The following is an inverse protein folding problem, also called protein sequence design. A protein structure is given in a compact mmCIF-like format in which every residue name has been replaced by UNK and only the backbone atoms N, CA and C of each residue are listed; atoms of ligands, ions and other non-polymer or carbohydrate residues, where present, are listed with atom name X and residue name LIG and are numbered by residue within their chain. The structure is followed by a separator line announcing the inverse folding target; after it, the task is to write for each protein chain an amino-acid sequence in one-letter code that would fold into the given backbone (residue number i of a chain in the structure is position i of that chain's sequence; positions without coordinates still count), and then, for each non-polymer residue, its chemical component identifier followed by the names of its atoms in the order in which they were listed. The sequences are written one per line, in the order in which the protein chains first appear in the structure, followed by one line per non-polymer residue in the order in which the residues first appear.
data_IF_531553141044
#
_entry.id   IF_531553141044
#
_cell.length_a   1.000
_cell.length_b   1.000
_cell.length_c   1.000
_cell.angle_alpha   90.00
_cell.angle_beta   90.00
_cell.angle_gamma   90.00
#
_symmetry.space_group_name_H-M   'P 1'
#
loop_
_entity.id
_entity.type
_entity.pdbx_description
1 polymer ?
#
# COMPACT_ATOMS: atom_id res chain seq x y z
N UNK A 1 -45.55 -14.95 5.03
CA UNK A 1 -45.23 -15.19 7.05
C UNK A 1 -43.67 -15.49 6.51
N UNK A 2 -43.04 -14.84 7.82
CA UNK A 2 -41.49 -15.31 7.53
C UNK A 2 -41.45 -16.83 8.32
N UNK A 3 -40.05 -16.98 8.27
CA UNK A 3 -40.30 -18.49 8.08
C UNK A 3 -38.65 -18.61 8.86
N UNK A 4 -38.65 -18.98 10.07
CA UNK A 4 -37.07 -19.73 10.67
C UNK A 4 -36.65 -20.69 10.03
N UNK A 5 -35.49 -20.70 9.10
CA UNK A 5 -34.66 -21.63 8.61
C UNK A 5 -33.86 -22.13 9.50
N UNK A 6 -32.98 -21.70 10.42
CA UNK A 6 -31.98 -22.59 10.98
C UNK A 6 -31.49 -21.37 12.66
N UNK A 7 -30.16 -22.19 13.19
CA UNK A 7 -30.04 -21.36 14.05
C UNK A 7 -28.46 -20.70 13.42
N UNK A 8 -28.01 -19.75 13.67
CA UNK A 8 -26.83 -19.05 13.31
C UNK A 8 -25.96 -18.78 14.28
N UNK A 9 -24.31 -18.88 14.05
CA UNK A 9 -23.27 -18.82 15.09
C UNK A 9 -22.20 -18.16 15.00
N UNK A 10 -21.95 -16.96 15.73
CA UNK A 10 -21.05 -16.38 15.93
C UNK A 10 -20.27 -16.52 16.47
N UNK A 11 -19.10 -15.93 16.70
CA UNK A 11 -17.28 -16.10 17.07
C UNK A 11 -17.53 -16.41 18.69
N UNK A 12 -18.38 -15.72 19.35
CA UNK A 12 -19.03 -15.65 20.55
C UNK A 12 -19.77 -17.10 21.18
N UNK A 13 -20.08 -17.94 20.00
CA UNK A 13 -20.76 -18.99 20.51
C UNK A 13 -19.67 -20.25 20.63
N UNK A 14 -18.95 -20.34 19.81
CA UNK A 14 -17.52 -21.47 19.52
C UNK A 14 -16.63 -20.89 20.52
N UNK A 15 -15.45 -22.06 20.61
CA UNK A 15 -14.07 -21.54 21.07
C UNK A 15 -13.62 -23.18 20.32
N UNK A 16 -12.36 -23.00 20.50
CA UNK A 16 -10.82 -24.28 19.45
C UNK A 16 -10.85 -24.89 20.78
N UNK A 17 -11.32 -26.00 20.34
CA UNK A 17 -10.76 -27.24 21.39
C UNK A 17 -8.81 -27.60 21.07
N UNK A 18 -8.14 -27.22 22.12
CA UNK A 18 -7.00 -27.35 22.28
C UNK A 18 -6.43 -28.86 21.60
N UNK A 19 -5.56 -28.83 20.64
CA UNK A 19 -5.05 -29.83 20.41
C UNK A 19 -3.35 -30.28 20.32
N UNK A 20 -2.70 -31.27 19.99
CA UNK A 20 -1.15 -31.48 20.73
C UNK A 20 -0.68 -30.38 19.56
N UNK A 21 0.44 -29.70 20.07
CA UNK A 21 1.45 -29.40 19.46
C UNK A 21 2.73 -29.31 19.48
N UNK A 22 3.58 -28.98 18.34
CA UNK A 22 4.81 -29.49 18.56
C UNK A 22 5.69 -27.99 18.03
N UNK A 23 5.00 -26.90 18.24
CA UNK A 23 5.44 -25.75 17.62
C UNK A 23 5.08 -24.59 18.85
N UNK A 24 5.83 -23.90 19.49
CA UNK A 24 6.27 -22.79 20.37
C UNK A 24 6.05 -21.79 19.24
N UNK A 25 5.24 -20.82 20.06
CA UNK A 25 4.11 -19.42 19.36
C UNK A 25 5.76 -18.61 18.49
N UNK A 26 6.82 -18.53 19.25
CA UNK A 26 7.65 -17.61 18.07
C UNK A 26 8.20 -18.60 17.11
N UNK A 27 7.78 -19.67 16.39
CA UNK A 27 8.10 -20.60 15.50
C UNK A 27 6.58 -20.64 14.59
N UNK A 28 5.44 -19.94 14.81
CA UNK A 28 3.98 -20.09 14.29
C UNK A 28 4.64 -19.46 12.65
N UNK A 29 4.26 -19.68 11.56
CA UNK A 29 4.42 -18.78 10.28
C UNK A 29 2.86 -18.23 10.54
N UNK A 30 2.89 -16.85 10.21
CA UNK A 30 1.53 -16.37 10.20
C UNK A 30 0.89 -16.17 8.84
N UNK A 31 1.61 -16.81 7.82
CA UNK A 31 1.91 -16.10 6.75
C UNK A 31 0.41 -16.28 5.94
N UNK A 32 -0.16 -15.83 4.72
CA UNK A 32 -1.51 -16.27 4.24
C UNK A 32 -1.45 -15.84 3.08
N UNK A 33 -2.43 -16.44 1.95
CA UNK A 33 -2.50 -15.29 0.96
C UNK A 33 -4.19 -14.77 0.72
N UNK A 34 -4.04 -13.44 0.28
CA UNK A 34 -5.06 -12.52 0.52
C UNK A 34 -5.73 -12.60 -1.20
N UNK A 35 -5.14 -12.99 -2.11
CA UNK A 35 -5.12 -12.79 -3.27
C UNK A 35 -4.44 -14.57 -4.50
N UNK A 36 -4.62 -14.41 -5.09
CA UNK A 36 -3.76 -15.74 -5.60
C UNK A 36 -2.16 -15.08 -6.32
N UNK A 37 -1.89 -13.55 -6.02
CA UNK A 37 -0.96 -13.04 -6.08
C UNK A 37 -0.66 -12.29 -5.14
N UNK A 38 -1.31 -12.00 -3.99
CA UNK A 38 -0.68 -11.11 -2.81
C UNK A 38 -0.83 -11.70 -1.47
N UNK A 39 0.21 -11.95 -0.97
CA UNK A 39 0.91 -12.69 0.27
C UNK A 39 0.96 -11.84 1.45
N UNK A 40 0.28 -11.69 2.60
CA UNK A 40 0.71 -10.75 3.99
C UNK A 40 1.45 -11.88 4.59
N UNK A 41 2.30 -10.93 5.17
CA UNK A 41 2.85 -11.75 6.59
C UNK A 41 2.16 -12.24 8.10
N UNK A 42 1.07 -10.97 7.69
CA UNK A 42 -0.08 -11.85 9.06
C UNK A 42 -1.17 -11.76 8.34
N UNK A 43 -2.32 -12.55 9.07
CA UNK A 43 -3.79 -12.76 8.30
C UNK A 43 -4.37 -11.26 9.17
N UNK A 44 -3.85 -9.87 8.55
CA UNK A 44 -4.61 -8.95 9.28
C UNK A 44 -4.93 -7.86 8.11
N UNK A 45 -5.72 -7.25 7.79
CA UNK A 45 -6.26 -6.37 7.41
C UNK A 45 -6.86 -4.57 8.06
N UNK A 46 -6.79 -4.00 7.86
CA UNK A 46 -7.61 -2.81 8.20
C UNK A 46 -8.68 -2.42 7.22
N UNK A 47 -9.81 -2.25 7.61
CA UNK A 47 -11.21 -2.01 6.89
C UNK A 47 -11.21 -0.23 6.22
N UNK A 48 -11.74 -0.56 4.90
CA UNK A 48 -11.53 0.59 3.92
C UNK A 48 -12.45 1.30 4.41
N UNK A 49 -13.23 1.94 5.86
CA UNK A 49 -13.86 2.66 6.50
C UNK A 49 -13.12 4.37 6.93
N UNK A 50 -13.92 5.15 6.67
CA UNK A 50 -14.09 6.50 7.30
C UNK A 50 -13.64 6.66 8.82
N UNK A 51 -12.37 7.52 8.63
CA UNK A 51 -11.99 7.68 10.17
C UNK A 51 -11.10 6.58 10.63
N UNK A 52 -11.17 5.43 9.99
CA UNK A 52 -10.36 4.55 10.20
C UNK A 52 -9.27 4.15 9.51
N UNK A 53 -9.21 4.09 8.02
CA UNK A 53 -8.17 3.80 7.53
C UNK A 53 -7.60 4.91 6.36
N UNK A 54 -6.75 5.65 6.79
CA UNK A 54 -5.99 6.67 5.61
C UNK A 54 -4.75 6.03 5.64
N UNK A 55 -3.59 6.65 4.49
CA UNK A 55 -2.33 6.74 4.42
C UNK A 55 -1.29 5.87 5.58
N UNK A 56 -1.61 6.37 7.13
CA UNK A 56 -0.79 6.05 8.48
C UNK A 56 -1.22 5.11 8.87
N UNK A 57 -2.70 4.42 8.93
CA UNK A 57 -3.19 3.27 9.59
C UNK A 57 -2.42 2.04 8.18
N UNK A 58 -2.41 2.39 7.16
CA UNK A 58 -2.37 1.60 6.07
C UNK A 58 -0.78 1.15 5.99
N UNK A 59 0.10 2.61 5.97
CA UNK A 59 1.28 2.44 6.41
C UNK A 59 1.80 1.56 7.95
N UNK A 60 0.79 1.59 9.03
CA UNK A 60 1.59 0.70 10.49
C UNK A 60 0.87 -0.57 9.59
N UNK A 61 -0.34 -0.66 9.50
CA UNK A 61 -0.57 -2.27 8.79
C UNK A 61 0.25 -2.90 8.15
N UNK A 62 0.58 -2.61 7.51
CA UNK A 62 1.80 -3.15 6.30
C UNK A 62 3.29 -3.11 6.89
N UNK A 63 3.53 -2.76 7.43
CA UNK A 63 4.50 -2.57 8.60
C UNK A 63 4.52 -3.72 9.27
N UNK A 64 3.50 -4.11 10.06
CA UNK A 64 3.41 -5.38 10.63
C UNK A 64 3.04 -6.46 9.94
N UNK A 65 2.83 -6.63 8.79
CA UNK A 65 2.86 -7.38 7.94
C UNK A 65 1.88 -7.81 7.25
N UNK A 66 0.52 -7.17 7.55
CA UNK A 66 -1.02 -7.08 7.22
C UNK A 66 -1.20 -5.72 5.93
N UNK A 67 -2.34 -5.59 5.21
CA UNK A 67 -2.73 -4.17 4.99
C UNK A 67 -3.30 -3.84 5.07
N UNK A 68 -2.96 -2.37 4.58
CA UNK A 68 -4.35 -1.08 5.13
C UNK A 68 -5.32 -0.85 3.36
N UNK A 69 -6.49 -0.90 3.54
CA UNK A 69 -7.14 -0.65 2.88
C UNK A 69 -7.84 1.44 2.82
N UNK A 70 -7.50 2.12 2.13
CA UNK A 70 -7.87 3.22 2.31
C UNK A 70 -9.41 3.83 2.11
N UNK A 71 -10.20 4.51 2.66
CA UNK A 71 -11.71 4.62 2.43
C UNK A 71 -11.70 5.42 1.28
N UNK A 72 -12.91 5.40 0.67
CA UNK A 72 -13.63 5.79 -0.80
C UNK A 72 -14.59 7.36 -0.18
N UNK A 73 -14.48 7.72 1.00
CA UNK A 73 -15.45 8.78 1.28
C UNK A 73 -13.94 10.36 1.40
N UNK A 74 -14.07 10.55 -0.12
CA UNK A 74 -13.10 11.32 -0.51
C UNK A 74 -12.86 11.37 -2.26
N UNK A 75 -12.39 12.35 -2.61
CA UNK A 75 -12.26 12.85 -4.33
C UNK A 75 -11.28 11.23 -4.94
N UNK A 76 -11.16 11.75 -6.12
CA UNK A 76 -10.21 10.29 -6.60
C UNK A 76 -8.93 10.78 -6.54
N UNK A 77 -8.80 11.56 -6.23
CA UNK A 77 -7.13 12.53 -6.72
C UNK A 77 -6.85 12.26 -5.34
N UNK A 78 -7.63 12.96 -3.79
CA UNK A 78 -7.04 12.30 -2.67
C UNK A 78 -6.99 10.88 -2.05
N UNK A 79 -7.67 10.09 -2.89
CA UNK A 79 -7.60 8.78 -2.57
C UNK A 79 -6.00 8.27 -3.12
N UNK A 80 -6.27 8.80 -4.13
CA UNK A 80 -4.63 8.22 -5.38
C UNK A 80 -3.57 9.06 -4.55
N UNK A 81 -3.58 10.10 -4.10
CA UNK A 81 -2.54 11.00 -3.26
C UNK A 81 -2.41 9.76 -1.90
N UNK A 82 -3.55 9.37 -1.20
CA UNK A 82 -3.39 8.64 -0.06
C UNK A 82 -2.83 7.01 -0.25
N UNK A 83 -2.88 6.61 -1.38
CA UNK A 83 -2.08 5.69 -2.23
C UNK A 83 -0.97 5.65 -1.99
N UNK A 84 -0.66 6.82 -2.86
CA UNK A 84 1.18 7.53 -3.32
C UNK A 84 1.80 7.45 -1.80
N UNK A 85 1.47 8.07 -0.65
CA UNK A 85 1.71 8.47 0.38
C UNK A 85 2.46 7.10 1.14
N UNK A 86 1.38 6.13 0.76
CA UNK A 86 1.82 4.74 1.23
C UNK A 86 3.14 4.50 0.24
N UNK A 87 2.79 4.03 -0.75
CA UNK A 87 3.92 3.59 -1.76
C UNK A 87 5.09 4.59 -1.77
N UNK A 88 4.95 5.38 -1.21
CA UNK A 88 6.52 6.20 -0.74
C UNK A 88 6.47 5.90 0.20
N UNK A 89 6.57 5.56 1.04
CA UNK A 89 6.59 5.91 2.47
C UNK A 89 7.63 4.58 2.95
N UNK A 90 8.60 3.83 2.21
CA UNK A 90 9.20 2.70 2.33
C UNK A 90 9.61 2.11 1.43
N UNK A 91 10.83 2.36 0.91
CA UNK A 91 11.34 1.81 -0.46
C UNK A 91 12.85 0.97 0.27
N UNK A 92 12.57 -0.38 -0.33
CA UNK A 92 14.09 -0.97 -0.65
C UNK A 92 15.74 -0.34 -1.34
N UNK A 93 14.77 -0.14 -2.70
CA UNK A 93 15.57 0.89 -3.70
C UNK A 93 14.38 1.96 -3.72
N UNK A 94 14.39 3.21 -3.77
CA UNK A 94 13.80 4.13 -4.53
C UNK A 94 13.69 3.72 -5.81
N UNK A 95 13.10 3.10 -6.88
CA UNK A 95 13.59 3.01 -8.51
C UNK A 95 12.79 4.37 -9.36
N UNK A 96 12.62 5.18 -8.89
CA UNK A 96 12.07 6.32 -9.33
C UNK A 96 12.43 7.34 -8.46
N UNK A 97 13.08 7.85 -8.13
CA UNK A 97 13.53 9.30 -6.91
C UNK A 97 13.24 10.61 -7.93
N UNK A 98 13.11 11.09 -7.21
CA UNK A 98 12.65 12.97 -6.99
C UNK A 98 14.07 13.46 -7.97
N UNK A 99 14.39 14.05 -8.86
CA UNK A 99 15.04 14.82 -9.02
C UNK A 99 14.63 16.26 -10.26
N UNK A 100 16.16 17.05 -9.49
CA UNK A 100 15.99 18.17 -10.32
C UNK A 100 16.98 18.54 -10.85
N UNK A 101 16.89 19.07 -11.87
CA UNK A 101 18.53 20.14 -12.31
C UNK A 101 19.22 21.02 -11.65
N UNK A 102 20.62 20.78 -12.44
CA UNK A 102 21.34 22.07 -11.60
C UNK A 102 20.61 23.95 -11.75
N UNK A 103 19.95 23.85 -12.90
CA UNK A 103 19.42 25.52 -13.18
C UNK A 103 17.84 25.63 -12.27
N UNK A 104 17.50 24.73 -11.69
CA UNK A 104 16.49 25.03 -10.64
C UNK A 104 16.82 25.49 -9.71
N UNK A 105 16.34 26.39 -8.92
CA UNK A 105 16.26 26.71 -7.45
C UNK A 105 16.17 26.28 -6.13
N UNK A 106 17.45 27.06 -5.19
CA UNK A 106 17.15 26.18 -3.97
C UNK A 106 15.71 26.06 -3.05
N UNK A 107 14.47 27.02 -3.70
CA UNK A 107 13.45 27.06 -3.51
C UNK A 107 12.57 25.57 -4.11
N UNK A 108 12.55 25.66 -5.02
CA UNK A 108 12.46 24.49 -5.63
C UNK A 108 12.92 22.57 -5.19
N UNK A 109 13.91 23.08 -4.66
CA UNK A 109 14.68 21.70 -4.22
C UNK A 109 13.67 21.55 -2.46
N UNK A 110 13.75 23.04 -1.66
CA UNK A 110 13.17 23.22 -0.33
C UNK A 110 11.89 22.97 -0.53
N UNK A 111 10.90 23.37 -1.66
CA UNK A 111 9.75 22.96 -1.60
C UNK A 111 9.21 21.49 -2.18
N UNK A 112 10.37 20.88 -2.72
CA UNK A 112 9.80 19.50 -3.16
C UNK A 112 10.44 18.72 -1.66
N UNK A 113 11.36 18.82 -1.32
CA UNK A 113 12.00 18.15 -0.10
C UNK A 113 10.43 18.05 1.61
N UNK A 114 10.08 19.36 1.41
CA UNK A 114 8.71 20.05 2.36
C UNK A 114 7.93 19.42 2.00
N UNK A 115 7.14 18.89 0.53
CA UNK A 115 6.21 18.76 0.19
C UNK A 115 5.94 17.19 0.55
N UNK A 116 7.54 16.25 -0.08
CA UNK A 116 7.16 14.89 -0.12
C UNK A 116 8.06 14.42 1.36
N UNK A 117 8.38 15.62 2.35
CA UNK A 117 9.05 15.20 3.39
C UNK A 117 10.32 13.77 3.15
N UNK A 118 11.23 14.37 2.16
CA UNK A 118 12.36 14.46 2.24
C UNK A 118 13.57 15.07 2.38
N UNK A 119 14.89 14.79 2.54
CA UNK A 119 15.67 15.31 3.09
C UNK A 119 16.98 15.24 2.33
N UNK A 120 16.69 15.12 0.87
CA UNK A 120 17.86 15.71 -0.30
C UNK A 120 17.10 14.91 -1.94
N UNK A 121 17.69 15.48 -2.36
CA UNK A 121 16.87 14.98 -3.96
C UNK A 121 18.50 14.70 -4.68
N UNK A 122 18.53 14.02 -5.47
CA UNK A 122 19.31 13.89 -6.54
C UNK A 122 19.55 14.94 -7.89
N UNK A 123 20.32 15.20 -8.42
CA UNK A 123 20.06 16.13 -9.21
C UNK A 123 20.95 15.94 -10.43
N UNK A 124 20.20 15.90 -11.93
CA UNK A 124 20.61 15.12 -13.09
C UNK A 124 20.25 16.53 -14.61
N UNK A 125 21.19 16.39 -15.19
CA UNK A 125 21.16 16.60 -16.52
C UNK A 125 20.41 15.47 -17.51
N UNK A 126 19.51 15.61 -18.20
CA UNK A 126 18.57 14.63 -18.31
C UNK A 126 17.93 13.59 -17.05
N UNK A 127 19.05 12.29 -17.54
CA UNK A 127 19.27 10.92 -16.80
C UNK A 127 20.55 10.78 -15.93
N UNK A 128 21.35 11.82 -16.82
CA UNK A 128 22.59 11.01 -15.76
C UNK A 128 22.68 11.96 -14.04
N UNK A 129 23.44 11.36 -13.42
CA UNK A 129 23.50 12.01 -12.16
C UNK A 129 24.26 12.71 -11.99
N UNK A 130 24.29 14.50 -11.56
CA UNK A 130 25.73 15.36 -11.81
C UNK A 130 25.74 15.88 -10.30
N UNK A 131 24.83 15.37 -9.19
CA UNK A 131 24.90 15.89 -8.20
C UNK A 131 23.67 15.56 -6.91
N UNK A 132 23.90 15.54 -5.90
CA UNK A 132 22.91 15.87 -4.80
C UNK A 132 22.60 17.18 -3.78
N UNK A 133 22.00 17.70 -3.19
CA UNK A 133 21.10 18.71 -2.50
C UNK A 133 20.87 17.81 -1.48
N UNK A 134 20.84 18.21 -0.42
CA UNK A 134 20.18 18.18 1.45
C UNK A 134 19.68 18.86 1.75
N UNK A 135 18.62 18.91 2.89
CA UNK A 135 18.72 19.67 3.68
C UNK A 135 20.37 20.42 4.50
N UNK A 136 21.19 19.66 4.85
CA UNK A 136 22.51 20.21 5.43
C UNK A 136 22.93 21.10 3.95
N UNK A 137 22.64 21.26 3.13
CA UNK A 137 23.23 21.98 2.16
C UNK A 137 22.57 22.99 2.36
N UNK A 138 21.33 22.77 2.43
CA UNK A 138 20.10 24.23 2.38
C UNK A 138 20.35 25.05 4.27
N UNK A 139 20.47 24.14 5.05
CA UNK A 139 19.96 24.48 6.57
C UNK A 139 20.69 26.15 6.78
N UNK A 140 21.62 26.76 5.74
CA UNK A 140 22.50 27.88 6.28
C UNK A 140 22.46 28.93 5.19
N UNK A 141 21.51 28.53 3.97
CA UNK A 141 21.43 28.92 2.98
C UNK A 141 20.31 30.11 3.37
N UNK A 142 20.77 31.69 2.72
CA UNK A 142 19.75 32.91 3.21
C UNK A 142 19.11 33.10 1.73
N UNK A 143 19.56 32.53 0.59
CA UNK A 143 19.46 33.58 -0.70
C UNK A 143 19.04 31.97 -1.20
N UNK A 144 17.43 31.94 -1.18
CA UNK A 144 16.69 30.63 -2.14
C UNK A 144 16.26 30.54 -3.37
N UNK A 145 16.78 32.23 -3.72
CA UNK A 145 16.61 32.25 -5.46
C UNK A 145 18.15 31.47 -6.35
N UNK A 146 19.19 31.35 -5.16
CA UNK A 146 20.42 30.56 -6.33
C UNK A 146 19.91 29.64 -6.89
N UNK A 147 20.91 29.03 -8.08
CA UNK A 147 20.69 27.74 -8.20
C UNK A 147 21.25 27.19 -7.85
N UNK A 148 20.91 25.47 -7.34
CA UNK A 148 21.71 24.13 -7.25
C UNK A 148 22.55 23.91 -7.51
N UNK A 149 22.87 24.00 -8.58
CA UNK A 149 24.50 24.11 -8.93
C UNK A 149 25.54 24.61 -8.07
N UNK A 150 24.84 25.93 -7.76
CA UNK A 150 25.81 26.81 -7.16
C UNK A 150 26.20 26.24 -5.07
N UNK A 151 25.22 24.99 -4.64
CA UNK A 151 25.37 24.70 -3.45
C UNK A 151 25.25 23.17 -3.17
N UNK A 152 24.89 22.79 -4.23
CA UNK A 152 24.76 20.46 -4.29
C UNK A 152 26.32 20.37 -4.16
N UNK A 153 26.49 19.30 -3.93
CA UNK A 153 27.30 17.96 -3.44
C UNK A 153 27.41 17.67 -4.94
N UNK A 154 28.80 18.07 -6.24
CA UNK A 154 28.97 17.33 -7.53
C UNK A 154 30.04 16.64 -7.58
N UNK A 155 30.90 17.11 -6.57
CA UNK A 155 32.48 16.16 -6.55
C UNK A 155 32.33 15.01 -5.65
N UNK A 156 33.04 13.81 -5.85
CA UNK A 156 33.17 12.87 -4.74
C UNK A 156 31.48 12.22 -4.42
N UNK A 157 30.89 12.20 -5.44
CA UNK A 157 29.37 11.49 -5.53
C UNK A 157 29.75 9.82 -5.00
N UNK A 158 28.78 9.51 -3.40
CA UNK A 158 28.81 7.89 -3.19
C UNK A 158 27.83 7.48 -4.18
N UNK A 159 28.39 6.78 -5.39
CA UNK A 159 27.21 5.83 -6.04
C UNK A 159 27.42 4.20 -5.65
N UNK A 160 26.25 3.67 -6.06
CA UNK A 160 26.54 2.14 -6.75
C UNK A 160 25.66 2.08 -7.79
N UNK A 161 26.27 0.59 -8.30
CA UNK A 161 25.08 0.02 -9.19
C UNK A 161 23.94 -0.73 -8.99
N UNK A 162 23.60 -0.65 -9.92
CA UNK A 162 22.27 -1.61 -9.85
C UNK A 162 22.29 -2.67 -9.53
N UNK A 163 21.37 -3.31 -8.91
CA UNK A 163 21.30 -5.02 -8.02
C UNK A 163 22.28 -4.85 -6.29
N UNK A 164 22.56 -3.89 -6.44
CA UNK A 164 23.51 -3.76 -5.09
C UNK A 164 21.95 -4.39 -3.60
N UNK A 165 22.55 -5.17 -2.61
CA UNK A 165 21.72 -5.55 -2.06
C UNK A 165 21.77 -4.52 -0.68
N UNK A 166 20.73 -4.08 0.47
CA UNK A 166 20.57 -3.32 1.81
C UNK A 166 21.73 -3.16 2.54
N UNK A 167 22.12 -4.49 2.56
CA UNK A 167 23.28 -4.81 3.37
C UNK A 167 24.54 -4.40 2.62
N UNK A 168 25.05 -4.17 1.55
CA UNK A 168 26.14 -3.71 0.96
C UNK A 168 26.31 -2.00 0.87
N UNK A 169 24.69 -1.48 0.78
CA UNK A 169 24.27 -0.16 0.63
C UNK A 169 24.91 0.43 2.12
N UNK A 170 24.16 -0.68 3.09
CA UNK A 170 24.74 -0.24 4.47
C UNK A 170 26.04 0.23 4.69
N UNK A 171 27.19 -0.86 4.12
CA UNK A 171 28.37 -1.21 4.43
C UNK A 171 28.81 0.17 3.55
N UNK A 172 28.66 0.37 2.31
CA UNK A 172 29.10 1.59 1.96
C UNK A 172 28.50 2.90 2.52
N UNK A 173 27.39 3.32 3.01
CA UNK A 173 26.78 4.18 3.76
C UNK A 173 27.67 4.72 5.13
N UNK A 174 27.60 3.91 5.48
CA UNK A 174 28.70 3.17 6.74
C UNK A 174 29.78 4.08 7.20
N UNK A 175 30.66 3.25 5.70
CA UNK A 175 32.30 3.59 5.59
C UNK A 175 32.36 5.70 5.00
N UNK A 176 31.23 5.43 4.05
CA UNK A 176 31.16 7.07 3.35
C UNK A 176 30.74 8.16 4.62
N UNK A 177 30.18 7.70 5.76
CA UNK A 177 29.26 8.62 7.00
C UNK A 177 28.55 9.53 5.97
N UNK A 178 27.54 9.24 4.58
CA UNK A 178 26.49 9.44 4.01
C UNK A 178 25.13 8.58 4.09
N UNK A 179 23.86 9.41 4.00
CA UNK A 179 22.69 8.89 4.49
C UNK A 179 22.23 8.49 3.16
N UNK A 180 22.55 9.18 2.12
CA UNK A 180 21.94 8.66 0.75
C UNK A 180 22.79 8.15 0.05
N UNK A 181 22.34 7.02 -0.85
CA UNK A 181 22.91 6.11 -1.80
C UNK A 181 22.27 6.23 -2.88
N UNK A 182 22.94 7.34 -4.33
CA UNK A 182 22.27 7.47 -5.49
C UNK A 182 22.60 5.79 -6.19
N UNK A 183 22.07 5.30 -6.80
CA UNK A 183 21.92 4.06 -7.76
C UNK A 183 21.89 4.33 -9.19
N UNK A 184 23.60 3.89 -9.74
CA UNK A 184 23.39 4.84 -11.58
C UNK A 184 23.26 3.28 -11.91
N UNK A 185 23.12 3.57 -13.57
CA UNK A 185 23.58 2.24 -14.59
C UNK A 185 24.95 2.62 -14.31
N UNK A 186 25.37 1.46 -15.88
CA UNK A 186 26.91 1.68 -16.52
C UNK A 186 27.01 3.08 -17.59
N UNK A 187 26.16 3.68 -17.83
CA UNK A 187 26.13 5.27 -18.00
C UNK A 187 25.94 5.77 -17.32
N UNK A 188 26.29 6.28 -16.16
CA UNK A 188 25.67 7.15 -15.05
C UNK A 188 24.40 7.58 -14.70
N UNK A 189 23.52 7.10 -15.35
CA UNK A 189 22.51 7.55 -15.02
C UNK A 189 21.74 6.73 -13.72
N UNK A 190 20.94 7.82 -13.31
CA UNK A 190 19.97 8.01 -12.24
C UNK A 190 18.96 6.85 -12.31
N UNK A 191 18.92 5.38 -11.59
CA UNK A 191 18.11 4.42 -11.75
C UNK A 191 17.32 4.56 -10.39
N UNK A 192 18.26 4.93 -9.27
CA UNK A 192 17.39 4.67 -8.00
C UNK A 192 18.21 5.50 -6.67
N UNK A 193 17.19 5.15 -5.41
CA UNK A 193 17.88 5.99 -4.39
C UNK A 193 17.91 5.23 -3.31
N UNK A 194 18.80 4.83 -2.01
CA UNK A 194 18.86 3.99 -1.30
C UNK A 194 18.82 4.96 0.05
N UNK A 195 18.50 5.30 1.27
CA UNK A 195 18.91 6.22 1.97
C UNK A 195 18.61 5.09 3.21
N UNK A 196 19.56 5.37 4.52
CA UNK A 196 19.44 5.30 5.58
C UNK A 196 18.70 4.85 6.54
N UNK A 197 17.93 6.04 6.48
CA UNK A 197 16.41 5.32 6.79
C UNK A 197 15.96 3.91 6.18
N UNK A 198 15.24 4.38 5.15
CA UNK A 198 15.23 2.75 4.54
C UNK A 198 15.79 1.73 5.00
N UNK A 199 16.68 1.29 5.29
CA UNK A 199 17.31 -0.06 5.69
C UNK A 199 17.40 0.30 6.87
N UNK A 200 17.13 1.32 8.09
CA UNK A 200 16.77 0.68 9.68
C UNK A 200 15.17 0.56 9.54
N UNK A 201 14.32 1.06 8.88
CA UNK A 201 12.87 0.62 8.85
C UNK A 201 13.14 -0.96 8.04
N UNK A 202 13.36 -1.24 7.49
CA UNK A 202 13.91 -2.57 7.26
C UNK A 202 14.22 -3.68 8.69
N UNK A 203 15.20 -3.13 9.20
CA UNK A 203 15.70 -3.64 10.05
C UNK A 203 14.49 -3.32 11.67
N UNK A 204 13.48 -2.31 11.54
CA UNK A 204 12.98 -2.35 12.83
C UNK A 204 11.56 -3.36 12.18
N UNK A 205 11.21 -3.04 11.19
CA UNK A 205 9.98 -3.73 10.55
C UNK A 205 10.33 -5.24 9.90
N UNK A 206 10.57 -6.19 10.12
CA UNK A 206 11.28 -7.29 9.71
C UNK A 206 9.80 -8.00 8.74
N UNK A 207 8.57 -7.77 8.79
CA UNK A 207 7.56 -8.55 8.41
C UNK A 207 6.78 -7.73 7.89
N UNK A 208 7.65 -6.31 7.06
CA UNK A 208 6.03 -5.77 6.51
C UNK A 208 6.33 -6.17 5.27
N UNK A 209 4.76 -6.22 4.71
CA UNK A 209 4.43 -6.65 3.30
C UNK A 209 4.43 -5.59 2.61
N UNK A 210 5.31 -6.15 1.73
CA UNK A 210 5.91 -5.26 0.47
C UNK A 210 5.59 -6.24 -0.99
N UNK A 211 5.76 -5.28 -1.93
CA UNK A 211 5.42 -5.75 -3.26
C UNK A 211 6.94 -5.85 -4.17
N UNK A 212 6.85 -6.37 -4.89
CA UNK A 212 8.53 -7.10 -5.56
C UNK A 212 8.87 -5.87 -5.86
N UNK A 213 8.94 -4.60 -5.86
CA UNK A 213 9.82 -2.99 -6.18
C UNK A 213 10.15 -2.82 -4.23
N UNK A 214 9.81 -3.63 -3.25
CA UNK A 214 10.17 -3.20 -1.98
C UNK A 214 9.19 -2.44 -1.15
N UNK A 215 8.07 -1.68 -1.92
CA UNK A 215 7.17 -0.51 -1.59
C UNK A 215 6.10 -1.51 -0.46
N UNK A 216 5.67 -0.91 0.52
CA UNK A 216 4.36 -1.41 1.60
C UNK A 216 3.09 -1.60 0.68
N UNK A 217 2.89 -2.90 0.90
CA UNK A 217 1.24 -3.36 -0.06
C UNK A 217 0.14 -2.36 0.93
N UNK A 218 -0.81 -1.64 -0.27
CA UNK A 218 -2.04 -0.99 -0.10
C UNK A 218 -3.03 -1.03 -0.97
N UNK A 219 -4.01 -1.54 -0.22
CA UNK A 219 -5.47 -1.61 -1.06
C UNK A 219 -6.16 -0.54 -0.73
N UNK A 220 -7.33 -0.17 -1.45
CA UNK A 220 -8.04 0.88 -1.94
C UNK A 220 -10.08 0.75 -1.93
N UNK A 221 -10.69 0.84 -1.33
CA UNK A 221 -11.85 0.80 -1.73
C UNK A 221 -12.49 1.57 -2.69
N UNK A 222 -13.32 1.30 -3.49
CA UNK A 222 -14.33 1.55 -4.17
C UNK A 222 -15.50 1.44 -4.15
N UNK A 223 -16.32 2.53 -4.77
CA UNK A 223 -18.32 1.61 -4.80
C UNK A 223 -18.74 1.75 -6.16
N UNK A 224 -19.42 1.20 -6.51
CA UNK A 224 -20.59 1.21 -7.34
C UNK A 224 -20.91 2.65 -7.90
N UNK A 225 -20.49 3.60 -8.65
CA UNK A 225 -20.57 4.75 -8.71
C UNK A 225 -20.48 4.68 -10.41
N UNK A 226 -20.69 5.73 -11.07
CA UNK A 226 -20.84 6.00 -12.61
C UNK A 226 -19.29 6.35 -13.21
N UNK A 227 -18.62 6.83 -12.40
CA UNK A 227 -17.32 7.47 -12.66
C UNK A 227 -15.85 6.42 -11.39
N UNK A 228 -16.53 4.78 -11.66
CA UNK A 228 -15.63 3.65 -10.90
C UNK A 228 -14.55 3.65 -11.76
N UNK A 229 -14.27 3.32 -13.17
CA UNK A 229 -13.06 3.36 -13.79
C UNK A 229 -12.71 4.60 -13.88
N UNK A 230 -12.73 5.60 -13.57
CA UNK A 230 -11.81 6.97 -13.55
C UNK A 230 -10.98 6.78 -12.25
N UNK A 231 -11.92 6.68 -11.10
CA UNK A 231 -11.32 6.08 -9.83
C UNK A 231 -10.09 5.20 -9.42
N UNK A 232 -11.19 3.95 -10.33
CA UNK A 232 -10.14 3.20 -10.43
C UNK A 232 -8.48 3.02 -11.02
N UNK A 233 -8.37 3.53 -12.34
CA UNK A 233 -7.29 4.30 -13.30
C UNK A 233 -6.38 5.15 -12.54
N UNK A 234 -6.87 6.04 -11.62
CA UNK A 234 -6.34 6.96 -10.96
C UNK A 234 -4.98 6.71 -9.58
N UNK A 235 -6.29 5.16 -9.01
CA UNK A 235 -5.58 4.08 -8.30
C UNK A 235 -4.34 3.52 -8.54
N UNK A 236 -4.51 2.71 -9.57
CA UNK A 236 -3.77 1.72 -10.38
C UNK A 236 -2.91 2.82 -11.07
N UNK A 237 -2.74 4.13 -11.02
CA UNK A 237 -1.24 4.97 -11.36
C UNK A 237 -0.50 5.31 -10.34
N UNK A 238 -1.59 5.57 -9.32
CA UNK A 238 -0.77 5.20 -7.88
C UNK A 238 -0.09 4.14 -7.18
N UNK A 239 0.06 3.11 -7.94
CA UNK A 239 0.25 1.93 -8.26
C UNK A 239 -0.05 1.10 -6.47
N UNK A 240 -1.54 1.00 -6.38
CA UNK A 240 -2.52 0.62 -5.61
C UNK A 240 -2.17 -0.94 -5.82
N UNK A 241 -2.27 -2.26 -4.54
CA UNK A 241 -1.83 -3.76 -5.08
C UNK A 241 -2.97 -4.51 -5.23
N UNK A 242 -4.03 -3.72 -4.70
CA UNK A 242 -5.59 -4.61 -4.96
C UNK A 242 -6.92 -3.23 -4.52
N UNK A 243 -7.80 -3.44 -5.00
CA UNK A 243 -9.19 -2.70 -4.90
C UNK A 243 -10.18 -3.62 -3.62
N UNK A 244 -10.97 -2.81 -3.40
CA UNK A 244 -12.01 -3.96 -2.57
C UNK A 244 -12.89 -2.68 -3.26
N UNK A 245 -14.14 -3.94 -3.72
CA UNK A 245 -15.30 -3.08 -3.98
C UNK A 245 -15.96 -3.27 -3.05
N UNK A 246 -16.42 -2.22 -2.68
CA UNK A 246 -17.23 -2.49 -1.22
C UNK A 246 -18.63 -2.25 -1.40
N UNK A 247 -19.25 -2.93 -1.13
CA UNK A 247 -21.00 -2.48 -1.03
C UNK A 247 -21.87 -3.39 -0.33
N UNK A 248 -23.08 -3.04 0.11
CA UNK A 248 -23.53 -3.35 1.45
C UNK A 248 -24.69 -4.67 0.81
N UNK A 249 -24.41 -5.13 -0.25
CA UNK A 249 -25.35 -6.50 -0.73
C UNK A 249 -24.00 -6.40 -2.32
N UNK A 250 -23.37 -7.42 -1.99
CA UNK A 250 -22.24 -7.82 -3.24
C UNK A 250 -23.04 -9.06 -4.02
N UNK A 251 -23.92 -9.46 -3.47
CA UNK A 251 -24.54 -10.55 -4.39
C UNK A 251 -25.50 -10.26 -5.34
N UNK A 252 -25.56 -8.80 -6.07
CA UNK A 252 -26.25 -8.29 -6.76
C UNK A 252 -25.86 -7.88 -8.70
N UNK A 253 -26.65 -7.79 -9.15
CA UNK A 253 -26.02 -8.20 -11.05
C UNK A 253 -25.07 -6.71 -11.35
N UNK A 254 -25.84 -5.14 -10.07
CA UNK A 254 -24.63 -3.89 -10.39
C UNK A 254 -23.83 -4.24 -10.06
N UNK A 255 -23.33 -5.09 -8.76
CA UNK A 255 -21.78 -5.46 -8.06
C UNK A 255 -21.31 -6.74 -9.57
N UNK A 256 -21.62 -7.67 -9.77
CA UNK A 256 -21.16 -8.56 -10.35
C UNK A 256 -21.01 -7.92 -11.82
N UNK A 257 -21.76 -6.77 -12.27
CA UNK A 257 -21.15 -6.21 -13.72
C UNK A 257 -19.75 -5.23 -13.44
N UNK A 258 -20.00 -4.73 -12.50
CA UNK A 258 -19.05 -3.82 -11.55
C UNK A 258 -17.42 -4.40 -11.90
N UNK A 259 -17.25 -5.91 -11.25
CA UNK A 259 -16.18 -7.01 -11.17
C UNK A 259 -16.01 -6.94 -12.48
N UNK A 260 -16.68 -7.33 -13.81
CA UNK A 260 -16.49 -8.07 -14.62
C UNK A 260 -16.09 -6.52 -15.63
N UNK A 261 -16.26 -5.41 -15.34
CA UNK A 261 -15.94 -4.11 -16.10
C UNK A 261 -15.03 -3.80 -15.89
N UNK A 262 -14.45 -3.75 -14.48
CA UNK A 262 -12.80 -3.66 -13.97
C UNK A 262 -11.97 -4.46 -14.46
N UNK A 263 -12.22 -5.56 -14.63
CA UNK A 263 -11.55 -6.72 -15.01
C UNK A 263 -11.01 -6.74 -16.21
N UNK A 264 -12.45 -6.17 -17.19
CA UNK A 264 -11.97 -6.20 -18.52
C UNK A 264 -10.95 -4.96 -19.12
N UNK A 265 -11.03 -3.77 -18.31
CA UNK A 265 -10.34 -2.63 -18.50
C UNK A 265 -8.96 -2.82 -17.59
N UNK A 266 -8.63 -3.37 -16.46
CA UNK A 266 -7.84 -4.17 -15.90
C UNK A 266 -7.40 -5.38 -15.46
N UNK A 267 -7.00 -6.04 -16.75
CA UNK A 267 -6.94 -7.33 -16.18
C UNK A 267 -5.87 -8.02 -14.84
N UNK A 268 -5.29 -7.39 -14.68
CA UNK A 268 -3.78 -7.35 -13.75
C UNK A 268 -3.99 -7.27 -11.82
N UNK A 269 -5.06 -6.83 -12.11
CA UNK A 269 -6.00 -5.67 -10.86
C UNK A 269 -6.29 -6.52 -10.13
N UNK A 270 -6.17 -6.90 -8.79
CA UNK A 270 -6.02 -7.85 -7.94
C UNK A 270 -7.56 -6.86 -7.73
N UNK A 271 -8.83 -7.13 -7.27
CA UNK A 271 -9.73 -7.08 -6.76
C UNK A 271 -10.51 -8.30 -5.70
N UNK A 272 -10.45 -7.71 -4.66
CA UNK A 272 -11.48 -8.37 -3.33
C UNK A 272 -13.30 -7.28 -3.07
N UNK A 273 -14.05 -8.67 -3.81
CA UNK A 273 -15.58 -7.86 -4.05
C UNK A 273 -16.08 -8.42 -2.65
N UNK A 274 -17.19 -7.70 -2.29
CA UNK A 274 -18.37 -8.03 -1.45
C UNK A 274 -19.36 -6.80 -0.70
N UNK A 275 -19.89 -7.05 -0.29
CA UNK A 275 -19.98 -8.14 1.10
C UNK A 275 -21.07 -9.39 0.59
N UNK A 276 -21.06 -10.33 0.94
CA UNK A 276 -21.52 -11.28 0.63
C UNK A 276 -21.79 -12.16 2.14
N UNK A 277 -22.85 -12.77 2.35
CA UNK A 277 -22.89 -13.90 3.13
C UNK A 277 -23.53 -15.28 2.82
N UNK A 278 -23.15 -16.00 1.91
CA UNK A 278 -23.57 -17.20 1.30
C UNK A 278 -22.55 -17.88 0.43
N UNK A 279 -22.51 -18.64 0.08
CA UNK A 279 -21.28 -20.00 -0.60
C UNK A 279 -22.44 -19.39 -2.29
N UNK A 280 -23.67 -19.03 -2.34
CA UNK A 280 -24.14 -18.63 -3.64
C UNK A 280 -23.21 -17.23 -4.45
N UNK A 281 -23.85 -16.17 -3.45
CA UNK A 281 -23.11 -15.23 -3.41
C UNK A 281 -21.95 -15.31 -3.61
N UNK A 282 -20.83 -15.62 -3.15
CA UNK A 282 -19.46 -16.08 -3.16
C UNK A 282 -19.10 -16.34 -4.47
N UNK A 283 -19.38 -17.61 -4.89
CA UNK A 283 -20.11 -18.36 -6.24
C UNK A 283 -19.62 -17.61 -7.51
N UNK A 284 -20.94 -16.10 -7.71
CA UNK A 284 -21.07 -15.05 -8.28
C UNK A 284 -19.98 -14.42 -8.34
N UNK A 285 -19.50 -13.85 -7.50
CA UNK A 285 -18.79 -12.55 -7.30
C UNK A 285 -17.11 -13.43 -8.25
N UNK A 286 -16.82 -14.72 -7.34
CA UNK A 286 -15.68 -15.38 -8.11
C UNK A 286 -15.71 -15.84 -9.92
N UNK A 287 -17.05 -16.10 -10.45
CA UNK A 287 -17.15 -15.89 -11.75
C UNK A 287 -17.44 -14.95 -12.31
N UNK A 288 -17.78 -13.45 -11.43
CA UNK A 288 -17.22 -12.57 -12.53
C UNK A 288 -16.10 -12.07 -12.29
N UNK A 289 -15.23 -12.55 -11.62
CA UNK A 289 -13.37 -12.30 -11.57
C UNK A 289 -12.88 -11.95 -10.38
N UNK A 290 -14.13 -11.84 -9.16
CA UNK A 290 -13.45 -11.41 -8.13
C UNK A 290 -11.80 -12.47 -7.55
N UNK A 291 -10.75 -11.79 -7.20
CA UNK A 291 -9.88 -12.65 -6.42
C UNK A 291 -9.84 -12.87 -5.16
N UNK A 292 -10.78 -11.99 -4.76
CA UNK A 292 -10.87 -12.52 -3.23
C UNK A 292 -12.47 -12.19 -2.90
N UNK A 293 -13.25 -12.58 -2.06
CA UNK A 293 -14.78 -12.24 -1.91
C UNK A 293 -14.49 -11.57 -0.02
N UNK A 294 -15.17 -10.51 -0.20
CA UNK A 294 -15.28 -10.03 1.66
C UNK A 294 -16.73 -10.61 2.16
N UNK A 295 -16.34 -11.55 3.14
CA UNK A 295 -17.67 -12.46 3.56
C UNK A 295 -17.66 -11.36 5.02
N UNK A 296 -19.50 -11.18 4.93
CA UNK A 296 -19.44 -10.98 5.87
C UNK A 296 -21.07 -9.57 5.80
N UNK A 297 -22.47 -10.08 6.28
CA UNK A 297 -23.18 -8.51 6.59
C UNK A 297 -23.74 -8.73 7.84
N UNK A 298 -23.62 -7.45 8.15
CA UNK A 298 -24.35 -7.03 9.82
C UNK A 298 -23.62 -7.67 11.35
N UNK A 299 -22.28 -8.37 10.75
CA UNK A 299 -21.59 -9.01 11.87
C UNK A 299 -20.67 -7.84 12.71
N UNK A 300 -20.40 -6.35 12.20
CA UNK A 300 -20.01 -5.82 13.13
C UNK A 300 -20.45 -5.26 14.61
N UNK A 301 -19.98 -4.67 15.58
CA UNK A 301 -20.78 -4.75 16.67
C UNK A 301 -20.70 -3.16 17.01
N UNK A 302 -20.43 -2.15 15.40
CA UNK A 302 -21.14 -1.02 15.44
C UNK A 302 -21.53 -1.08 14.18
N UNK A 303 -22.37 -1.92 13.72
CA UNK A 303 -22.97 -2.19 12.07
C UNK A 303 -24.56 -2.28 12.65
N UNK A 304 -25.35 -1.19 11.68
CA UNK A 304 -26.69 -0.47 11.83
C UNK A 304 -27.29 -1.63 11.21
N UNK A 305 -26.88 -2.03 10.20
CA UNK A 305 -27.62 -2.92 9.17
C UNK A 305 -28.94 -3.78 9.80
N UNK A 306 -28.31 -4.48 10.82
CA UNK A 306 -29.39 -5.42 11.60
C UNK A 306 -30.52 -4.59 12.24
N UNK A 307 -30.30 -3.19 12.44
CA UNK A 307 -31.01 -2.99 13.00
C UNK A 307 -32.26 -1.96 12.46
N UNK A 308 -31.81 -1.46 11.23
CA UNK A 308 -32.08 -0.32 10.46
C UNK A 308 -33.07 -1.02 9.04
N UNK A 309 -32.34 -2.26 8.69
CA UNK A 309 -33.05 -2.93 7.85
C UNK A 309 -33.33 -4.43 8.04
N UNK A 310 -32.92 -4.82 9.26
CA UNK A 310 -33.37 -6.18 9.87
C UNK A 310 -32.74 -7.44 9.27
N UNK A 311 -31.49 -6.94 8.23
CA UNK A 311 -30.60 -8.16 7.67
C UNK A 311 -29.22 -8.13 8.14
N UNK A 312 -29.04 -9.73 8.25
CA UNK A 312 -27.41 -9.88 9.08
C UNK A 312 -27.56 -11.42 8.57
N UNK A 313 -26.29 -11.80 8.73
CA UNK A 313 -26.18 -13.21 8.95
C UNK A 313 -25.18 -13.18 10.18
N UNK A 314 -25.03 -14.66 10.99
CA UNK A 314 -23.90 -14.69 12.00
C UNK A 314 -22.33 -14.60 10.98
N UNK A 315 -21.75 -14.40 11.72
CA UNK A 315 -19.93 -14.61 10.90
C UNK A 315 -19.63 -15.94 11.07
N UNK A 316 -19.81 -16.58 12.06
CA UNK A 316 -19.67 -18.24 11.63
C UNK A 316 -20.10 -18.84 10.67
N UNK A 317 -21.72 -18.88 10.86
CA UNK A 317 -22.71 -19.33 9.82
C UNK A 317 -22.37 -18.92 8.33
N UNK A 318 -21.71 -17.44 8.28
CA UNK A 318 -21.89 -17.33 6.55
C UNK A 318 -20.41 -17.55 6.48
N UNK A 319 -19.53 -17.82 7.15
CA UNK A 319 -18.34 -18.67 6.35
C UNK A 319 -18.40 -20.01 6.26
N UNK A 320 -19.01 -20.69 6.77
CA UNK A 320 -19.44 -22.26 6.51
C UNK A 320 -20.37 -22.08 5.49
N UNK A 321 -21.21 -22.04 5.25
CA UNK A 321 -21.54 -21.68 3.77
C UNK A 321 -20.96 -21.49 2.51
#
# INVERSE_FOLDING_TARGET
MGQIIGEGITFDDVLLVPSYSNVIPNQVDLTTWLTKKIKLNIPMMSAGMDTVTEHRMAIAMARQGGIGIIHKNMSIEAQAEEVDKVKRSENGVITDPFSLTPDHTLADADALMAKFRISGVPITEGRKLVGIITNRDLKFETDFTKKIKESMTSEGLITAKAGITLEEAKKILAKARKEKLPIVDDNYNLVGLITIKDIEKTIKYPLSAKDAQGRLLCGAGVGITANVLDRVAALVDAKVDVIVLDSAHGHSQNVLNCVRMIKEKFPELQIIAGNVATGEGTRALIEAGADAVKVGIGPGSICTTRIVAGIGVPQISAIMD
#
